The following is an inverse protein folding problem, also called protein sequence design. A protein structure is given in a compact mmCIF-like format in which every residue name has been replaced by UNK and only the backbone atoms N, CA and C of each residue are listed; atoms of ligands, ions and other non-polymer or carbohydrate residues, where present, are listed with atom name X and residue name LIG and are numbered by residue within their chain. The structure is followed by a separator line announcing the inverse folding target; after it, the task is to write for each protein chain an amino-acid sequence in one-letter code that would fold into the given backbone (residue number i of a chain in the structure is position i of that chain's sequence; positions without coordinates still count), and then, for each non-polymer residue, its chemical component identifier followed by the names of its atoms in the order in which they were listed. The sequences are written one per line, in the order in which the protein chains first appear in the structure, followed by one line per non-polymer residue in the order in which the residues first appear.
data_IF_404081693094
#
_entry.id   IF_404081693094
#
_cell.length_a   1.000
_cell.length_b   1.000
_cell.length_c   1.000
_cell.angle_alpha   90.00
_cell.angle_beta   90.00
_cell.angle_gamma   90.00
#
_symmetry.space_group_name_H-M   'P 1'
#
loop_
_entity.id
_entity.type
_entity.pdbx_description
1 polymer ?
#
# COMPACT_ATOMS: atom_id res chain seq x y z
N UNK A 1 31.90 36.27 9.01
CA UNK A 1 31.37 34.93 9.80
C UNK A 1 32.16 33.84 9.65
N UNK A 2 33.19 33.00 10.43
CA UNK A 2 33.82 31.96 9.92
C UNK A 2 33.55 30.98 9.84
N UNK A 3 34.05 30.18 8.54
CA UNK A 3 33.20 28.70 7.83
C UNK A 3 33.59 27.64 8.25
N UNK A 4 34.45 27.55 9.58
CA UNK A 4 35.54 26.19 9.81
C UNK A 4 34.90 26.67 11.88
N UNK A 5 33.85 26.58 11.93
CA UNK A 5 33.14 26.30 12.98
C UNK A 5 32.34 25.36 12.95
N UNK A 6 32.41 24.21 13.90
CA UNK A 6 32.24 23.10 13.97
C UNK A 6 30.59 22.94 14.98
N UNK A 7 29.39 22.73 14.32
CA UNK A 7 28.23 23.40 14.72
C UNK A 7 28.59 21.78 16.13
N UNK A 8 28.72 22.37 17.26
CA UNK A 8 28.44 21.29 18.54
C UNK A 8 27.29 22.00 19.08
N UNK A 9 26.00 21.55 18.04
CA UNK A 9 24.94 21.19 18.73
C UNK A 9 25.02 19.88 19.37
N UNK A 10 24.94 19.79 20.41
CA UNK A 10 24.41 17.71 21.33
C UNK A 10 23.01 18.60 20.51
N UNK A 11 23.22 17.29 19.91
CA UNK A 11 21.89 16.66 19.74
C UNK A 11 21.30 15.64 20.74
N UNK A 12 20.47 16.45 21.37
CA UNK A 12 19.65 15.62 22.71
C UNK A 12 19.19 14.45 22.00
N UNK A 13 19.77 13.21 22.13
CA UNK A 13 19.50 12.05 21.99
C UNK A 13 18.09 11.40 22.60
N UNK A 14 17.13 11.52 22.32
CA UNK A 14 15.88 11.03 23.08
C UNK A 14 15.91 9.46 23.06
N UNK A 15 17.37 8.76 22.83
CA UNK A 15 17.47 7.36 23.36
C UNK A 15 17.76 7.13 24.44
N UNK A 16 18.40 8.19 25.06
CA UNK A 16 19.07 7.64 26.39
C UNK A 16 17.83 7.46 27.82
N UNK A 17 16.66 7.66 27.64
CA UNK A 17 15.77 7.12 28.78
C UNK A 17 14.86 6.43 28.65
N UNK A 18 15.38 5.34 27.99
CA UNK A 18 14.13 4.04 27.38
C UNK A 18 14.84 2.29 27.62
N UNK A 19 15.75 2.54 28.59
CA UNK A 19 16.47 1.18 29.01
C UNK A 19 15.69 0.07 29.26
N UNK A 20 14.50 0.09 29.77
CA UNK A 20 13.48 -0.87 30.39
C UNK A 20 12.50 -1.27 29.56
N UNK A 21 12.41 -1.37 28.38
CA UNK A 21 11.82 -1.76 27.24
C UNK A 21 13.03 -2.50 26.54
N UNK A 22 13.09 -3.65 26.60
CA UNK A 22 14.24 -4.77 25.88
C UNK A 22 14.48 -3.91 24.44
N UNK A 23 15.51 -3.89 24.51
CA UNK A 23 16.30 -3.34 22.72
C UNK A 23 16.25 -4.60 22.42
N UNK A 24 15.90 -4.77 21.20
CA UNK A 24 16.99 -6.17 20.67
C UNK A 24 18.30 -5.62 20.68
N UNK A 25 19.35 -6.54 20.70
CA UNK A 25 20.51 -6.22 21.42
C UNK A 25 21.04 -5.95 19.61
N UNK A 26 22.06 -4.67 19.89
CA UNK A 26 22.42 -4.20 18.76
C UNK A 26 23.46 -4.61 17.62
N UNK A 27 23.56 -6.15 17.93
CA UNK A 27 24.78 -6.76 17.47
C UNK A 27 24.22 -7.70 16.24
N UNK A 28 22.44 -7.88 16.19
CA UNK A 28 22.28 -8.56 15.48
C UNK A 28 21.07 -8.06 14.09
N UNK A 29 21.84 -7.76 13.12
CA UNK A 29 20.47 -7.24 11.86
C UNK A 29 19.75 -8.17 11.89
N UNK A 30 18.50 -7.27 12.00
CA UNK A 30 16.88 -7.77 12.39
C UNK A 30 17.17 -8.97 11.30
N UNK A 31 17.06 -10.66 11.59
CA UNK A 31 16.70 -11.91 10.36
C UNK A 31 16.33 -11.43 9.46
N UNK A 32 17.33 -12.02 7.92
CA UNK A 32 15.81 -12.12 6.96
C UNK A 32 14.53 -12.52 7.48
N UNK A 33 13.66 -11.78 6.49
CA UNK A 33 12.57 -12.35 7.29
C UNK A 33 12.33 -13.93 7.04
N UNK A 34 11.74 -14.81 7.48
CA UNK A 34 11.43 -15.68 7.23
C UNK A 34 10.35 -15.69 5.86
N UNK A 35 10.37 -16.81 4.94
CA UNK A 35 10.07 -16.86 3.67
C UNK A 35 8.55 -16.41 3.53
N UNK A 36 8.52 -15.02 3.31
CA UNK A 36 7.45 -14.23 3.70
C UNK A 36 6.84 -13.86 1.98
N UNK A 37 5.95 -14.91 1.32
CA UNK A 37 5.39 -14.43 0.06
C UNK A 37 4.23 -14.72 -0.34
N UNK A 38 3.28 -15.29 0.93
CA UNK A 38 2.43 -15.72 0.48
C UNK A 38 1.27 -14.29 0.77
N UNK A 39 1.47 -13.36 1.62
CA UNK A 39 0.90 -11.89 1.84
C UNK A 39 0.98 -10.96 0.78
N UNK A 40 2.92 -10.93 0.35
CA UNK A 40 2.80 -9.65 -0.59
C UNK A 40 3.48 -10.60 -2.31
N UNK A 41 2.41 -9.88 -3.08
CA UNK A 41 3.16 -10.55 -4.28
C UNK A 41 4.10 -10.62 -4.74
N UNK A 42 4.23 -11.67 -5.70
CA UNK A 42 6.01 -12.22 -6.33
C UNK A 42 5.73 -11.26 -7.63
N UNK A 43 6.62 -9.60 -7.19
CA UNK A 43 6.78 -8.84 -8.12
C UNK A 43 7.45 -9.14 -9.54
N UNK A 44 8.32 -10.37 -9.23
CA UNK A 44 9.50 -10.73 -10.26
C UNK A 44 8.48 -11.34 -11.54
N UNK A 45 7.10 -11.69 -10.61
CA UNK A 45 6.26 -12.52 -11.92
C UNK A 45 5.43 -11.55 -12.57
N UNK A 46 5.69 -10.36 -12.02
CA UNK A 46 4.55 -9.20 -12.80
C UNK A 46 5.28 -8.92 -14.47
N UNK A 47 4.53 -8.93 -14.95
CA UNK A 47 5.39 -8.41 -16.01
C UNK A 47 3.73 -8.33 -17.67
N UNK A 48 3.99 -8.24 -18.70
CA UNK A 48 3.72 -8.39 -20.41
C UNK A 48 3.10 -9.97 -20.07
N UNK A 49 3.96 -10.53 -19.90
CA UNK A 49 3.84 -12.09 -20.14
C UNK A 49 2.56 -12.71 -19.23
N UNK A 50 1.63 -11.90 -18.43
CA UNK A 50 0.85 -12.37 -17.91
C UNK A 50 -0.20 -11.99 -18.88
N UNK A 51 -0.58 -10.73 -19.44
CA UNK A 51 -1.04 -10.43 -20.43
C UNK A 51 -1.70 -11.24 -21.16
N UNK A 52 -2.71 -10.84 -21.19
CA UNK A 52 -3.60 -12.26 -22.41
C UNK A 52 -4.88 -13.07 -21.51
N UNK A 53 -5.87 -13.24 -22.03
CA UNK A 53 -7.02 -14.49 -21.67
C UNK A 53 -7.81 -13.48 -20.30
N UNK A 54 -7.75 -12.10 -20.23
CA UNK A 54 -8.39 -11.16 -19.19
C UNK A 54 -10.41 -11.43 -19.42
N UNK A 55 -10.95 -11.94 -18.55
CA UNK A 55 -12.07 -11.86 -18.78
C UNK A 55 -12.91 -10.81 -19.36
N UNK A 56 -12.94 -11.25 -20.63
CA UNK A 56 -13.65 -10.27 -22.13
C UNK A 56 -15.25 -9.79 -21.29
N UNK A 57 -15.86 -9.35 -21.19
CA UNK A 57 -17.63 -9.26 -20.49
C UNK A 57 -18.34 -9.88 -22.17
N UNK A 58 -19.48 -10.30 -21.77
CA UNK A 58 -19.79 -11.14 -22.39
C UNK A 58 -20.44 -10.84 -24.01
N UNK A 59 -20.51 -9.67 -24.08
CA UNK A 59 -20.27 -8.79 -25.55
C UNK A 59 -19.09 -8.90 -26.32
N UNK A 60 -18.50 -9.18 -25.81
CA UNK A 60 -17.08 -9.71 -26.58
C UNK A 60 -17.03 -10.80 -27.53
N UNK A 61 -17.91 -11.79 -26.90
CA UNK A 61 -18.16 -13.60 -27.06
C UNK A 61 -18.79 -13.62 -28.43
N UNK A 62 -18.88 -13.94 -29.70
CA UNK A 62 -20.16 -14.24 -30.71
C UNK A 62 -20.19 -15.59 -30.36
N UNK A 63 -21.12 -16.52 -30.25
CA UNK A 63 -20.97 -17.88 -30.21
C UNK A 63 -20.76 -18.62 -29.14
N UNK A 64 -20.30 -17.53 -27.80
CA UNK A 64 -19.11 -18.41 -26.79
C UNK A 64 -17.79 -18.89 -27.27
N UNK A 65 -17.43 -18.10 -28.03
CA UNK A 65 -15.43 -18.25 -28.08
C UNK A 65 -15.28 -16.76 -28.25
N UNK A 66 -14.44 -16.23 -27.77
CA UNK A 66 -13.22 -15.37 -28.11
C UNK A 66 -13.14 -14.79 -29.60
N UNK A 67 -14.03 -13.99 -29.99
CA UNK A 67 -13.25 -13.41 -31.72
C UNK A 67 -11.81 -13.00 -31.78
N UNK A 68 -11.00 -14.33 -32.18
CA UNK A 68 -9.65 -13.61 -32.03
C UNK A 68 -9.84 -12.75 -33.66
N UNK A 69 -8.94 -11.90 -33.53
CA UNK A 69 -9.12 -10.42 -34.47
C UNK A 69 -9.82 -9.57 -34.21
N UNK A 70 -10.88 -8.89 -32.74
CA UNK A 70 -11.51 -7.74 -32.76
C UNK A 70 -11.04 -7.22 -32.23
N UNK A 71 -10.96 -5.72 -32.68
CA UNK A 71 -9.90 -4.86 -32.29
C UNK A 71 -11.14 -4.03 -31.15
N UNK A 72 -10.23 -3.18 -30.09
CA UNK A 72 -11.21 -2.36 -29.25
C UNK A 72 -9.86 -1.11 -28.96
N UNK A 73 -11.02 0.21 -29.19
CA UNK A 73 -9.70 1.24 -28.60
C UNK A 73 -9.88 1.46 -27.05
N UNK A 74 -8.11 1.82 -26.81
CA UNK A 74 -8.06 1.69 -25.51
C UNK A 74 -8.41 2.99 -24.74
N UNK A 75 -9.29 3.26 -23.77
CA UNK A 75 -9.14 4.59 -23.49
C UNK A 75 -8.36 5.71 -22.88
N UNK A 76 -6.82 5.07 -22.59
CA UNK A 76 -5.85 5.95 -22.14
C UNK A 76 -5.09 6.63 -23.60
N UNK A 77 -5.01 5.76 -24.15
CA UNK A 77 -4.45 6.24 -25.54
C UNK A 77 -5.22 6.39 -27.34
N UNK A 78 -6.16 5.95 -26.83
CA UNK A 78 -7.36 5.57 -27.83
C UNK A 78 -6.96 4.61 -29.23
N UNK A 79 -5.78 4.33 -29.37
CA UNK A 79 -5.13 3.24 -30.32
C UNK A 79 -6.13 1.85 -30.26
N UNK A 80 -6.37 1.43 -31.20
CA UNK A 80 -7.27 0.33 -31.65
C UNK A 80 -5.84 -0.95 -31.20
N UNK A 81 -6.60 -1.84 -30.31
CA UNK A 81 -5.85 -3.13 -29.66
C UNK A 81 -6.63 -4.46 -29.34
N UNK A 82 -5.83 -5.10 -29.74
CA UNK A 82 -6.36 -6.61 -29.92
C UNK A 82 -7.35 -6.87 -28.48
N UNK A 83 -8.34 -7.00 -28.42
CA UNK A 83 -9.04 -7.37 -27.32
C UNK A 83 -8.94 -8.54 -26.38
N UNK A 84 -8.07 -9.43 -26.94
CA UNK A 84 -7.24 -10.14 -26.07
C UNK A 84 -6.60 -9.59 -24.78
N UNK A 85 -5.52 -8.29 -25.80
CA UNK A 85 -4.49 -7.84 -24.81
C UNK A 85 -4.82 -6.67 -24.44
N UNK A 86 -6.80 -6.20 -23.77
CA UNK A 86 -6.73 -5.38 -22.99
C UNK A 86 -7.28 -5.65 -21.83
N UNK A 87 -7.41 -4.96 -20.86
CA UNK A 87 -7.97 -4.85 -19.24
C UNK A 87 -9.42 -4.33 -19.24
N UNK A 88 -10.48 -5.28 -19.20
CA UNK A 88 -11.72 -4.32 -18.98
C UNK A 88 -12.16 -4.00 -17.54
N UNK A 89 -12.51 -2.60 -17.59
CA UNK A 89 -12.66 -2.07 -16.40
C UNK A 89 -14.43 -2.50 -16.43
N UNK A 90 -14.77 -2.45 -15.09
CA UNK A 90 -16.54 -2.46 -15.08
C UNK A 90 -17.31 -1.93 -15.54
N UNK A 91 -17.18 -0.45 -15.84
CA UNK A 91 -17.79 0.08 -16.75
C UNK A 91 -17.84 -0.07 -18.02
N UNK A 92 -16.75 -0.99 -18.47
CA UNK A 92 -16.85 -1.46 -20.03
C UNK A 92 -15.78 -1.15 -20.88
N UNK A 93 -15.22 0.53 -20.01
CA UNK A 93 -13.85 1.09 -20.99
C UNK A 93 -12.58 -0.52 -20.84
N UNK A 94 -11.54 -0.39 -21.20
CA UNK A 94 -11.03 -0.85 -22.18
C UNK A 94 -9.50 -0.59 -21.56
N UNK A 95 -8.15 -0.52 -20.89
CA UNK A 95 -7.09 -0.22 -21.03
C UNK A 95 -6.01 -1.23 -21.44
N UNK A 96 -5.06 -0.84 -22.42
CA UNK A 96 -4.04 -1.42 -22.72
C UNK A 96 -2.69 -1.83 -21.62
N UNK A 97 -1.79 -2.84 -21.35
CA UNK A 97 -0.65 -2.50 -20.47
C UNK A 97 -0.29 -1.44 -20.13
N UNK A 98 0.43 -0.51 -21.34
CA UNK A 98 1.14 1.14 -21.18
C UNK A 98 -0.01 1.63 -19.96
N UNK A 99 -1.24 1.63 -20.98
CA UNK A 99 -2.38 3.04 -20.28
C UNK A 99 -2.71 2.29 -18.76
N UNK A 100 -2.92 1.13 -18.26
CA UNK A 100 -2.63 0.11 -17.38
C UNK A 100 -1.95 0.81 -16.25
N UNK A 101 -0.24 0.38 -16.85
CA UNK A 101 0.80 1.29 -15.90
C UNK A 101 0.89 2.90 -15.50
N UNK A 102 0.32 3.63 -16.24
CA UNK A 102 -0.15 4.83 -16.39
C UNK A 102 -1.13 5.25 -15.32
N UNK A 103 -2.04 4.67 -15.62
CA UNK A 103 -3.18 4.44 -14.55
C UNK A 103 -3.00 4.55 -13.15
N UNK A 104 -2.34 3.29 -12.84
CA UNK A 104 -1.46 3.05 -11.23
C UNK A 104 -0.82 3.68 -11.17
N UNK A 105 0.42 4.36 -11.63
CA UNK A 105 0.98 5.86 -11.28
C UNK A 105 0.11 7.04 -11.13
N UNK A 106 -1.08 7.58 -12.11
CA UNK A 106 -1.80 8.43 -11.79
C UNK A 106 -2.48 8.65 -10.74
N UNK A 107 -3.28 7.01 -10.26
CA UNK A 107 -3.40 6.53 -8.54
C UNK A 107 -2.41 7.30 -7.58
N UNK A 108 -1.27 6.64 -7.94
CA UNK A 108 -0.20 6.99 -6.74
C UNK A 108 -0.04 8.72 -6.53
N UNK A 109 0.02 9.42 -7.72
CA UNK A 109 -0.03 10.83 -8.00
C UNK A 109 -1.21 11.47 -7.48
N UNK A 110 -1.96 11.33 -7.66
CA UNK A 110 -3.16 11.55 -7.05
C UNK A 110 -3.68 11.72 -5.24
N UNK A 111 -3.05 10.38 -4.67
CA UNK A 111 -3.12 9.83 -3.22
C UNK A 111 -1.90 10.38 -2.74
N UNK A 112 -0.92 11.07 -3.20
CA UNK A 112 0.08 11.94 -2.83
C UNK A 112 -0.31 13.54 -2.85
N UNK A 113 -0.77 14.02 -3.59
CA UNK A 113 -1.09 15.01 -3.73
C UNK A 113 -2.38 15.76 -3.59
N UNK A 114 -3.32 14.55 -2.98
CA UNK A 114 -4.57 14.63 -2.07
C UNK A 114 -4.38 14.06 -0.88
N UNK A 115 -3.31 13.85 -0.01
CA UNK A 115 -2.91 12.84 1.17
C UNK A 115 -3.96 13.40 2.05
N UNK A 116 -4.20 14.87 2.79
CA UNK A 116 -4.65 14.98 3.88
C UNK A 116 -6.65 14.77 3.33
N UNK A 117 -6.88 15.03 2.32
CA UNK A 117 -8.32 14.80 1.76
C UNK A 117 -8.61 13.09 2.11
N UNK A 118 -7.81 12.41 1.17
CA UNK A 118 -8.33 10.78 1.61
C UNK A 118 -7.48 10.35 2.72
N UNK A 119 -6.88 10.85 3.30
CA UNK A 119 -6.47 10.89 4.92
C UNK A 119 -7.99 11.02 6.17
N UNK A 120 -8.68 11.94 5.51
CA UNK A 120 -9.32 12.54 6.15
C UNK A 120 -10.60 11.58 5.74
N UNK A 121 -10.97 11.12 4.25
CA UNK A 121 -12.21 10.74 4.08
C UNK A 121 -12.12 8.97 4.36
N UNK A 122 -11.09 8.49 4.77
CA UNK A 122 -10.61 7.21 5.15
C UNK A 122 -10.43 7.21 6.63
N UNK A 123 -10.26 8.65 7.59
CA UNK A 123 -10.57 8.20 9.09
C UNK A 123 -12.12 8.50 9.08
N UNK A 124 -13.27 8.94 8.04
CA UNK A 124 -14.32 9.35 8.75
C UNK A 124 -15.05 7.95 8.71
N UNK A 125 -15.00 7.22 7.32
CA UNK A 125 -15.01 5.84 7.05
C UNK A 125 -15.06 4.70 8.19
N UNK A 126 -13.80 4.90 8.79
CA UNK A 126 -13.32 4.20 9.79
C UNK A 126 -13.87 4.26 10.87
N UNK A 127 -14.13 5.38 11.56
CA UNK A 127 -15.12 6.11 12.26
C UNK A 127 -16.22 5.66 12.36
N UNK A 128 -17.28 5.33 11.14
CA UNK A 128 -18.35 4.76 10.75
C UNK A 128 -18.70 3.54 11.25
N UNK A 129 -17.83 3.04 10.62
CA UNK A 129 -17.35 1.15 10.76
C UNK A 129 -17.29 0.97 12.15
N UNK A 130 -16.52 1.92 12.93
CA UNK A 130 -16.60 1.53 14.50
C UNK A 130 -17.64 1.61 15.32
N UNK A 131 -18.60 2.84 14.76
CA UNK A 131 -19.85 2.95 15.76
C UNK A 131 -20.78 2.06 15.05
N UNK A 132 -20.91 1.71 13.68
CA UNK A 132 -21.47 0.43 13.58
C UNK A 132 -21.36 -0.74 14.32
N UNK A 133 -19.95 -1.20 14.01
CA UNK A 133 -19.49 -2.24 15.32
C UNK A 133 -20.27 -1.90 16.95
N UNK A 134 -20.44 -0.80 17.10
CA UNK A 134 -20.87 -0.66 18.09
C UNK A 134 -22.44 -0.34 18.68
N UNK A 135 -22.68 -0.34 17.27
CA UNK A 135 -24.67 -0.05 17.90
C UNK A 135 -25.35 -1.09 18.34
N UNK A 136 -26.05 -0.60 18.94
CA UNK A 136 -27.19 -0.58 19.84
C UNK A 136 -28.34 -2.40 19.63
N UNK A 137 -28.21 -2.13 18.01
CA UNK A 137 -29.74 -2.57 16.99
C UNK A 137 -28.64 -2.76 15.98
N UNK A 138 -29.14 -4.01 14.82
CA UNK A 138 -28.55 -4.75 13.64
C UNK A 138 -28.88 -3.46 12.53
N UNK A 139 -30.64 -2.77 12.85
CA UNK A 139 -30.57 -1.90 11.95
C UNK A 139 -30.06 -0.46 12.01
N UNK A 140 -29.44 -0.09 13.36
CA UNK A 140 -28.82 1.20 13.48
C UNK A 140 -27.22 0.87 12.60
N UNK A 141 -26.58 -0.64 12.94
CA UNK A 141 -25.81 -1.25 12.11
C UNK A 141 -25.46 -0.95 10.93
N UNK A 142 -26.51 -1.43 10.17
CA UNK A 142 -26.93 -1.34 9.07
C UNK A 142 -26.54 -0.45 8.49
N UNK A 143 -27.68 1.01 8.60
CA UNK A 143 -27.70 2.26 8.55
C UNK A 143 -26.04 2.63 8.51
N UNK A 144 -25.60 2.36 9.29
CA UNK A 144 -23.87 2.91 9.71
C UNK A 144 -22.75 2.20 8.67
N UNK A 145 -22.91 1.00 8.49
CA UNK A 145 -22.39 0.36 7.24
C UNK A 145 -22.45 0.36 5.75
N UNK A 146 -23.82 1.31 5.42
CA UNK A 146 -24.21 1.97 4.22
C UNK A 146 -23.46 3.32 4.36
N UNK A 147 -23.36 4.23 5.59
CA UNK A 147 -22.53 5.60 5.16
C UNK A 147 -21.46 5.20 5.14
N UNK A 148 -20.91 3.92 5.92
CA UNK A 148 -19.42 3.65 5.81
C UNK A 148 -18.55 3.46 4.12
N UNK A 149 -19.89 3.01 3.49
CA UNK A 149 -19.52 2.33 2.12
C UNK A 149 -19.71 3.14 1.05
N UNK A 150 -20.60 4.54 1.58
CA UNK A 150 -20.49 5.86 0.86
C UNK A 150 -19.29 6.32 0.94
N UNK A 151 -19.21 6.77 1.78
CA UNK A 151 -17.42 7.86 2.20
C UNK A 151 -16.83 7.00 2.27
N UNK A 152 -16.68 5.92 1.99
CA UNK A 152 -15.18 4.70 1.23
C UNK A 152 -14.96 4.82 -0.29
N UNK A 153 -16.48 4.78 -0.58
CA UNK A 153 -16.65 5.05 -2.47
C UNK A 153 -16.36 6.37 -2.88
N UNK A 154 -16.62 7.68 -1.85
CA UNK A 154 -15.78 8.83 -1.65
C UNK A 154 -14.88 8.72 -1.88
N UNK A 155 -13.83 8.27 -0.91
CA UNK A 155 -12.44 8.07 -1.20
C UNK A 155 -11.51 7.31 -2.32
N UNK A 156 -12.22 6.33 -2.50
CA UNK A 156 -11.82 5.71 -4.03
C UNK A 156 -11.69 7.11 -4.95
N UNK A 157 -12.92 7.79 -5.40
CA UNK A 157 -12.98 8.29 -5.96
C UNK A 157 -12.17 9.73 -5.48
N UNK A 158 -11.65 10.27 -4.82
CA UNK A 158 -11.13 10.90 -4.30
C UNK A 158 -8.98 10.72 -4.87
N UNK A 159 -8.71 9.28 -4.58
CA UNK A 159 -7.75 8.65 -5.11
C UNK A 159 -7.82 7.84 -6.03
N UNK A 160 -8.27 8.81 -7.43
CA UNK A 160 -8.52 8.43 -8.82
C UNK A 160 -8.65 6.73 -8.79
N UNK A 161 -9.00 5.98 -7.95
CA UNK A 161 -9.92 4.86 -8.54
C UNK A 161 -11.38 4.34 -9.14
N UNK A 162 -11.66 5.07 -10.01
CA UNK A 162 -13.16 4.90 -10.42
C UNK A 162 -12.97 5.51 -11.69
N UNK A 163 -13.36 5.17 -12.53
CA UNK A 163 -13.88 5.30 -13.97
C UNK A 163 -15.55 5.27 -14.55
N UNK A 164 -15.93 6.17 -14.36
CA UNK A 164 -17.36 6.66 -15.20
C UNK A 164 -18.57 6.06 -13.20
N UNK A 165 -18.12 6.64 -12.65
CA UNK A 165 -18.51 6.36 -11.54
C UNK A 165 -18.84 5.01 -11.01
N UNK A 166 -17.42 4.35 -11.27
CA UNK A 166 -17.37 2.58 -10.77
C UNK A 166 -15.90 2.74 -10.34
N UNK A 167 -15.69 1.92 -9.22
CA UNK A 167 -14.45 1.47 -8.91
C UNK A 167 -13.67 0.90 -9.84
N UNK A 168 -12.54 1.03 -10.40
CA UNK A 168 -11.62 0.31 -11.78
C UNK A 168 -11.17 -1.39 -11.41
N UNK A 169 -11.00 -1.51 -10.00
CA UNK A 169 -10.84 -2.92 -9.47
C UNK A 169 -9.44 -3.30 -10.28
N UNK A 170 -8.61 -2.55 -10.47
CA UNK A 170 -7.19 -2.54 -10.86
C UNK A 170 -6.18 -3.61 -10.14
N UNK A 171 -6.59 -4.11 -9.17
CA UNK A 171 -6.34 -5.04 -8.32
C UNK A 171 -5.83 -6.67 -8.96
N UNK A 172 -7.30 -6.86 -9.62
CA UNK A 172 -7.44 -8.33 -10.62
C UNK A 172 -5.85 -8.18 -11.65
N UNK A 173 -5.34 -6.83 -12.07
CA UNK A 173 -4.29 -6.71 -13.22
C UNK A 173 -3.52 -6.68 -12.55
N UNK A 174 -3.28 -6.84 -11.46
CA UNK A 174 -1.43 -6.70 -10.98
C UNK A 174 -0.40 -7.14 -11.36
N UNK A 175 -0.64 -8.31 -11.68
CA UNK A 175 0.01 -9.13 -12.33
C UNK A 175 0.81 -8.99 -13.86
N UNK A 176 -0.47 -8.39 -14.45
CA UNK A 176 0.19 -7.37 -15.84
C UNK A 176 1.08 -6.07 -15.53
N UNK A 177 0.80 -5.41 -14.67
CA UNK A 177 1.66 -4.07 -14.56
C UNK A 177 3.29 -4.61 -14.88
N UNK A 178 3.86 -3.79 -14.63
CA UNK A 178 5.43 -3.55 -14.73
C UNK A 178 5.54 -3.86 -12.93
N UNK A 179 6.45 -4.52 -12.83
CA UNK A 179 7.06 -4.99 -11.45
C UNK A 179 7.03 -3.74 -10.26
N UNK A 180 7.76 -2.34 -10.31
CA UNK A 180 7.66 -1.50 -9.96
C UNK A 180 6.63 -0.69 -10.09
N UNK A 181 5.37 -0.81 -10.78
CA UNK A 181 4.21 -0.30 -11.09
C UNK A 181 3.30 -0.83 -10.19
N UNK A 182 3.06 -2.29 -10.14
CA UNK A 182 2.41 -3.04 -9.00
C UNK A 182 2.82 -3.08 -8.12
N UNK A 183 4.12 -2.90 -7.60
CA UNK A 183 4.26 -2.42 -6.17
C UNK A 183 4.02 -1.74 -5.70
N UNK A 184 4.08 -0.37 -6.06
CA UNK A 184 3.50 1.41 -6.10
C UNK A 184 1.93 0.71 -6.28
N UNK A 185 1.04 0.42 -6.74
CA UNK A 185 0.17 -0.25 -6.95
C UNK A 185 -0.96 -0.65 -5.54
N UNK A 186 0.07 -1.51 -4.86
CA UNK A 186 -0.29 -2.87 -4.45
C UNK A 186 -0.10 -1.89 -3.22
N UNK A 187 1.01 -0.95 -3.05
CA UNK A 187 0.75 -0.11 -1.45
C UNK A 187 -0.01 0.82 -0.99
N UNK A 188 -0.49 1.49 -2.55
CA UNK A 188 -1.78 2.33 -2.23
C UNK A 188 -2.67 1.56 -2.26
N UNK A 189 -3.48 0.53 -2.78
CA UNK A 189 -4.05 -0.45 -2.63
C UNK A 189 -4.18 -0.86 -1.13
N UNK A 190 -3.46 -1.22 -0.77
CA UNK A 190 -2.91 -1.78 0.57
C UNK A 190 -3.05 -0.51 1.87
N UNK A 191 -2.68 0.81 1.53
CA UNK A 191 -3.07 2.18 2.26
C UNK A 191 -4.19 2.36 2.57
N UNK A 192 -5.51 2.33 1.17
CA UNK A 192 -6.82 2.75 1.01
C UNK A 192 -7.41 1.66 1.97
N UNK A 193 -6.98 0.34 1.56
CA UNK A 193 -8.03 -0.67 3.26
C UNK A 193 -7.32 -0.82 4.16
N UNK A 194 -5.70 0.40 4.76
CA UNK A 194 -5.71 0.31 6.09
C UNK A 194 -5.82 1.12 6.84
N UNK A 195 -7.02 0.51 8.01
CA UNK A 195 -7.19 1.72 9.24
C UNK A 195 -6.33 2.96 9.21
N UNK A 196 -6.47 3.37 9.54
CA UNK A 196 -5.55 5.42 9.48
C UNK A 196 -4.57 4.71 11.36
N UNK A 197 -5.24 4.14 12.08
CA UNK A 197 -4.16 3.49 13.40
C UNK A 197 -3.59 2.19 13.15
N UNK A 198 -3.29 2.22 12.34
CA UNK A 198 -2.55 0.28 11.37
C UNK A 198 -1.71 1.07 10.34
N UNK A 199 -1.63 2.41 9.68
CA UNK A 199 -0.83 2.91 8.59
C UNK A 199 0.56 2.71 9.08
N UNK A 200 1.43 1.80 9.24
CA UNK A 200 3.17 2.23 9.33
C UNK A 200 3.40 2.47 8.20
N UNK A 201 4.77 3.14 8.60
CA UNK A 201 5.82 3.78 8.00
C UNK A 201 7.15 3.05 8.37
N UNK A 202 7.82 2.90 7.19
CA UNK A 202 9.33 2.41 7.07
C UNK A 202 10.21 3.24 7.91
N UNK A 203 10.26 3.45 8.90
CA UNK A 203 11.66 3.62 9.74
C UNK A 203 12.73 3.99 9.53
N UNK A 204 13.63 3.83 8.12
CA UNK A 204 14.29 4.44 7.36
C UNK A 204 13.79 5.61 6.79
N UNK A 205 15.06 6.75 7.20
CA UNK A 205 14.63 8.11 6.92
C UNK A 205 14.46 8.78 5.52
N UNK A 206 15.25 8.21 4.87
CA UNK A 206 15.34 8.25 3.18
C UNK A 206 14.07 7.66 2.70
N UNK A 207 13.45 6.47 3.24
CA UNK A 207 12.50 5.67 2.76
C UNK A 207 10.82 6.26 3.19
N UNK A 208 10.81 6.51 4.06
CA UNK A 208 8.92 6.54 4.86
C UNK A 208 8.07 6.40 4.26
N UNK A 209 8.33 4.79 3.27
CA UNK A 209 7.20 4.26 2.18
C UNK A 209 6.01 3.95 3.40
N UNK A 210 4.60 3.66 2.92
CA UNK A 210 4.17 2.73 3.89
C UNK A 210 4.18 1.40 3.89
N UNK A 211 4.17 0.70 4.96
CA UNK A 211 3.87 -1.00 4.93
C UNK A 211 3.04 -1.59 5.78
N UNK A 212 1.83 -2.33 4.74
CA UNK A 212 1.40 -2.58 5.34
C UNK A 212 1.49 -3.57 6.67
N UNK A 213 0.50 -4.11 7.29
CA UNK A 213 0.57 -4.10 8.20
C UNK A 213 0.75 -6.37 8.50
N UNK A 214 0.41 -6.54 7.51
CA UNK A 214 0.60 -7.92 7.16
C UNK A 214 2.07 -8.27 6.30
N UNK A 215 3.40 -7.13 6.20
CA UNK A 215 4.80 -7.67 6.16
C UNK A 215 5.20 -7.55 7.16
N UNK A 216 4.60 -7.63 8.55
CA UNK A 216 5.31 -7.83 9.86
C UNK A 216 5.21 -8.88 10.26
N UNK A 217 6.35 -9.24 11.11
CA UNK A 217 6.18 -10.46 11.39
C UNK A 217 6.80 -10.47 13.13
N UNK A 218 7.39 -11.38 13.98
CA UNK A 218 7.59 -11.52 15.43
C UNK A 218 8.99 -12.59 14.69
N UNK A 219 10.01 -12.09 15.50
CA UNK A 219 11.13 -13.03 15.05
C UNK A 219 11.46 -14.39 15.77
N UNK A 220 12.43 -15.19 14.63
CA UNK A 220 11.95 -16.51 15.45
C UNK A 220 11.96 -17.40 17.07
N UNK A 221 11.80 -16.19 18.01
CA UNK A 221 11.58 -16.53 19.35
C UNK A 221 10.66 -16.58 19.57
N UNK A 222 9.42 -16.04 18.71
CA UNK A 222 8.19 -15.62 19.52
C UNK A 222 8.09 -14.76 20.11
N UNK A 223 9.32 -14.02 20.89
CA UNK A 223 8.99 -13.25 22.10
C UNK A 223 10.21 -11.70 21.74
N UNK A 224 9.51 -10.64 21.29
CA UNK A 224 10.03 -9.86 20.89
C UNK A 224 9.17 -8.76 20.31
N UNK A 225 9.77 -7.49 19.69
CA UNK A 225 9.05 -6.28 19.05
C UNK A 225 8.80 -7.08 17.66
N UNK A 226 7.63 -6.31 16.98
CA UNK A 226 7.09 -6.68 16.02
C UNK A 226 7.53 -5.83 14.75
N UNK A 227 8.24 -6.99 14.04
CA UNK A 227 9.45 -6.15 12.68
C UNK A 227 8.11 -5.89 11.63
N UNK A 228 8.94 -5.17 10.84
CA UNK A 228 7.86 -4.65 9.61
C UNK A 228 9.16 -4.62 8.48
N UNK A 229 8.75 -5.26 7.32
CA UNK A 229 9.85 -5.61 6.24
C UNK A 229 8.95 -4.13 5.45
N UNK A 230 10.09 -3.83 4.78
CA UNK A 230 9.59 -2.19 4.02
C UNK A 230 9.67 -2.93 2.50
N UNK A 231 9.01 -3.35 1.08
CA UNK A 231 9.12 -3.78 0.31
C UNK A 231 9.63 -2.51 -0.64
N UNK A 232 9.83 -1.11 -0.21
CA UNK A 232 9.90 -0.34 -1.15
C UNK A 232 11.92 0.17 -1.06
N UNK A 233 11.79 0.06 0.10
CA UNK A 233 13.29 -0.66 0.51
C UNK A 233 14.44 -1.63 0.33
N UNK A 234 13.40 -3.05 1.04
CA UNK A 234 13.77 -4.01 1.47
C UNK A 234 14.74 -3.36 2.93
N UNK A 235 14.22 -2.79 3.90
CA UNK A 235 14.71 -2.33 4.61
C UNK A 235 13.75 -3.22 5.96
N UNK A 236 14.26 -3.42 7.16
CA UNK A 236 13.72 -3.99 8.33
C UNK A 236 13.45 -2.22 8.94
N UNK A 237 12.31 -2.71 9.92
CA UNK A 237 11.91 -1.94 11.01
C UNK A 237 11.39 -2.36 12.15
N UNK A 238 11.73 -1.91 13.34
CA UNK A 238 10.84 -2.51 14.49
C UNK A 238 9.80 -1.91 14.88
N UNK A 239 8.41 -2.50 14.81
CA UNK A 239 7.37 -1.53 15.79
C UNK A 239 7.20 -1.99 17.30
N UNK A 240 7.57 -0.45 17.75
CA UNK A 240 7.38 -0.56 19.45
C UNK A 240 6.26 0.22 19.76
N UNK A 241 4.79 -0.83 20.03
CA UNK A 241 4.05 -0.25 20.83
C UNK A 241 4.12 0.07 22.03
N UNK A 242 3.98 1.45 22.67
CA UNK A 242 3.59 1.29 24.07
C UNK A 242 2.23 1.11 24.55
N UNK A 243 2.67 0.26 25.62
CA UNK A 243 1.26 -0.06 26.39
C UNK A 243 0.79 1.07 27.48
N UNK A 244 -0.25 1.42 27.42
CA UNK A 244 -0.63 2.53 28.21
C UNK A 244 -1.43 1.57 29.35
N UNK A 245 -1.01 1.68 30.67
CA UNK A 245 -1.25 0.49 31.60
C UNK A 245 -2.44 1.20 31.96
N UNK A 246 -3.29 1.87 31.27
CA UNK A 246 -4.96 2.43 32.15
C UNK A 246 -5.89 2.18 30.85
N UNK A 247 -6.92 1.85 30.89
CA UNK A 247 -7.79 1.06 30.13
C UNK A 247 -8.35 2.25 29.09
N UNK A 248 -8.41 2.03 27.57
CA UNK A 248 -9.40 2.59 26.50
C UNK A 248 -8.46 3.02 25.35
N UNK A 249 -7.65 3.18 25.66
CA UNK A 249 -6.72 3.76 24.14
C UNK A 249 -5.71 3.05 23.68
N UNK A 250 -5.87 1.78 22.67
CA UNK A 250 -4.49 1.67 22.31
C UNK A 250 -3.55 2.69 21.54
N UNK A 251 -2.08 2.32 22.86
CA UNK A 251 -1.11 2.88 22.31
C UNK A 251 -0.70 3.20 21.41
N UNK A 252 -0.01 4.72 20.89
CA UNK A 252 0.85 4.84 20.13
C UNK A 252 2.00 4.15 19.47
N UNK A 253 1.83 3.17 18.39
CA UNK A 253 3.23 2.11 18.06
C UNK A 253 3.95 3.70 17.11
N UNK A 254 5.08 3.40 17.65
CA UNK A 254 6.46 4.27 16.52
C UNK A 254 7.17 3.07 16.05
N UNK A 255 7.56 3.69 15.09
CA UNK A 255 8.61 2.82 14.14
C UNK A 255 9.84 3.32 14.23
N UNK A 256 11.01 2.16 14.45
CA UNK A 256 12.42 2.69 14.73
C UNK A 256 13.29 1.90 13.86
N UNK A 257 14.21 1.89 13.68
CA UNK A 257 15.22 1.33 13.04
C UNK A 257 16.00 0.83 14.22
N UNK A 258 17.02 -0.38 14.13
CA UNK A 258 18.30 -0.74 14.79
C UNK A 258 19.14 0.45 14.96
N UNK A 259 19.52 0.76 15.91
CA UNK A 259 20.84 1.56 15.94
C UNK A 259 22.13 0.83 15.17
N UNK A 260 22.09 -0.29 15.01
CA UNK A 260 23.14 -0.80 14.68
C UNK A 260 23.44 -0.90 13.21
N UNK A 261 22.81 -0.37 11.76
CA UNK A 261 22.85 -0.30 10.94
C UNK A 261 23.77 0.80 10.51
N UNK A 262 24.39 0.55 9.81
CA UNK A 262 25.21 1.78 8.27
C UNK A 262 24.39 2.64 8.32
N UNK A 263 23.88 4.04 8.27
CA UNK A 263 22.75 4.67 7.29
C UNK A 263 23.47 4.71 5.90
N UNK A 264 24.09 4.39 5.03
CA UNK A 264 24.60 4.00 4.09
C UNK A 264 24.39 3.02 3.57
N UNK A 265 22.70 2.58 3.05
CA UNK A 265 22.46 1.86 1.87
C UNK A 265 22.81 2.01 0.36
N UNK A 266 23.86 1.50 0.09
CA UNK A 266 23.36 2.14 -2.15
C UNK A 266 22.52 1.50 -2.33
N UNK A 267 21.29 2.64 -2.83
CA UNK A 267 19.87 2.05 -3.40
C UNK A 267 20.48 1.22 -4.64
N UNK A 268 20.46 0.25 -4.86
CA UNK A 268 19.60 -0.49 -6.28
C UNK A 268 18.45 0.39 -6.78
N UNK A 269 18.95 0.99 -7.86
CA UNK A 269 18.15 2.18 -7.90
C UNK A 269 17.32 1.31 -9.22
N UNK A 270 16.46 0.75 -9.20
CA UNK A 270 15.47 0.40 -10.48
C UNK A 270 15.41 2.04 -11.24
N UNK A 271 16.09 1.63 -12.26
CA UNK A 271 15.99 2.76 -13.04
C UNK A 271 14.67 2.47 -13.83
N UNK A 272 13.63 3.58 -13.14
CA UNK A 272 12.70 3.61 -14.22
C UNK A 272 12.85 4.38 -15.45
N UNK A 273 13.23 3.24 -16.26
CA UNK A 273 13.39 3.60 -18.31
C UNK A 273 11.68 3.54 -18.51
#
# INVERSE_FOLDING_TARGET
MNPNRPVQGQWNDPTHNHSHFGRASSTDAPSSPPQFSRHMPQWQRCGQHNCGNHHCPGHCFAQGQLVLGMNQHCLGCSQPKNVASLHFLPCNHALCRDCLNKMAIRIHETIQSKKAQVDNALANANLRRKMSERADSAQLAGLMAEEEGDIFADALTLAGYTCCGQPMRLGGYLYCMDPGVALIFWQDYEYMLTPQENQNHCGWPDCKAFVPNKCGFIDTTGIGPKILHCPTCNGNSQLICHDRSSGESRGRCNVWIPTGHPMGRSYMGVEVV
#
